data_IF_104550188295
#
_entry.id   IF_104550188295
#
_cell.length_a   1.000
_cell.length_b   1.000
_cell.length_c   1.000
_cell.angle_alpha   90.00
_cell.angle_beta   90.00
_cell.angle_gamma   90.00
#
_symmetry.space_group_name_H-M   'P 1'
#
loop_
_entity.id
_entity.type
_entity.pdbx_description
1 polymer ?
#
# COMPACT_ATOMS: atom_id res chain seq x y z
N UNK A 1 6.81 15.61 -19.79
CA UNK A 1 7.86 14.84 -18.91
C UNK A 1 7.85 15.49 -17.88
N UNK A 2 7.77 15.35 -16.35
CA UNK A 2 8.01 15.97 -15.28
C UNK A 2 9.29 15.04 -14.81
N UNK A 3 9.91 15.36 -14.14
CA UNK A 3 11.22 15.19 -12.74
C UNK A 3 10.76 14.73 -11.89
N UNK A 4 11.22 13.36 -11.48
CA UNK A 4 11.08 13.45 -10.39
C UNK A 4 12.37 13.08 -9.52
N UNK A 5 12.51 13.21 -8.65
CA UNK A 5 13.94 13.34 -8.29
C UNK A 5 14.83 12.18 -7.18
N UNK A 6 14.29 11.10 -7.85
CA UNK A 6 14.34 9.55 -6.42
C UNK A 6 15.64 9.45 -6.09
N UNK A 7 16.69 10.04 -7.22
CA UNK A 7 18.25 9.49 -6.91
C UNK A 7 18.37 10.52 -5.91
N UNK A 8 18.28 12.21 -6.11
CA UNK A 8 18.78 12.49 -4.96
C UNK A 8 18.55 12.78 -3.59
N UNK A 9 16.94 12.29 -3.58
CA UNK A 9 16.19 12.00 -2.12
C UNK A 9 17.15 10.74 -1.80
N UNK A 10 18.00 9.99 -2.55
CA UNK A 10 18.40 8.67 -1.95
C UNK A 10 20.32 9.30 -1.37
N UNK A 11 20.63 10.13 -2.89
CA UNK A 11 22.12 10.24 -2.83
C UNK A 11 22.24 11.12 -1.25
N UNK A 12 21.15 12.29 -1.03
CA UNK A 12 21.44 13.57 -0.31
C UNK A 12 20.81 13.58 0.83
N UNK A 13 19.23 13.00 1.15
CA UNK A 13 18.31 13.11 2.06
C UNK A 13 18.97 11.58 2.78
N UNK A 14 19.14 10.54 1.86
CA UNK A 14 18.56 9.26 2.72
C UNK A 14 20.33 8.54 2.70
N UNK A 15 21.52 9.09 2.70
CA UNK A 15 22.44 8.46 2.25
C UNK A 15 22.90 7.64 3.64
N UNK A 16 22.42 7.46 4.76
CA UNK A 16 23.19 6.69 6.29
C UNK A 16 22.64 5.23 5.75
N UNK A 17 23.55 4.21 6.55
CA UNK A 17 23.62 2.92 5.72
C UNK A 17 21.74 2.40 6.54
N UNK A 18 21.28 2.87 7.21
CA UNK A 18 20.09 2.70 7.39
C UNK A 18 18.84 2.58 6.65
N UNK A 19 19.49 2.97 5.70
CA UNK A 19 18.70 2.77 4.12
C UNK A 19 18.61 2.53 3.14
N UNK A 20 20.13 1.89 3.64
CA UNK A 20 19.93 0.44 2.50
C UNK A 20 19.62 -1.00 2.90
N UNK A 21 19.33 -1.84 2.05
CA UNK A 21 19.20 -3.09 2.60
C UNK A 21 20.08 -4.00 2.75
N UNK A 22 20.31 -5.07 3.53
CA UNK A 22 21.07 -6.05 3.84
C UNK A 22 22.38 -6.15 3.45
N UNK A 23 21.90 -6.11 1.74
CA UNK A 23 22.62 -6.23 0.51
C UNK A 23 23.56 -4.83 0.33
N UNK A 24 23.24 -3.78 1.35
CA UNK A 24 24.19 -2.70 1.63
C UNK A 24 23.93 -2.11 -0.44
N UNK A 25 23.04 -1.85 -1.06
CA UNK A 25 22.70 -1.73 -2.36
C UNK A 25 21.58 -1.09 -2.63
N UNK A 26 20.46 -2.04 -2.44
CA UNK A 26 19.01 -1.55 -2.34
C UNK A 26 18.73 -0.94 -1.33
N UNK A 27 17.53 -0.06 -1.68
CA UNK A 27 16.74 1.17 -0.75
C UNK A 27 16.19 0.20 -0.13
N UNK A 28 16.38 0.27 1.59
CA UNK A 28 15.78 -0.31 2.74
C UNK A 28 14.19 0.08 2.55
N UNK A 29 13.59 -1.44 2.99
CA UNK A 29 11.78 -0.78 3.47
C UNK A 29 11.47 1.09 3.90
N UNK A 30 12.53 1.38 4.44
CA UNK A 30 12.09 2.65 5.01
C UNK A 30 12.52 4.24 3.99
N UNK A 31 13.29 3.50 3.12
CA UNK A 31 13.83 4.25 2.76
C UNK A 31 13.28 4.17 1.06
N UNK A 32 12.48 3.20 0.81
CA UNK A 32 11.00 2.99 -0.03
C UNK A 32 9.77 4.05 0.28
N UNK A 33 9.19 3.52 1.65
CA UNK A 33 8.13 4.16 2.45
C UNK A 33 8.53 5.76 1.82
N UNK A 34 9.69 6.36 2.45
CA UNK A 34 9.94 7.85 1.95
C UNK A 34 10.02 8.52 0.57
N UNK A 35 10.52 7.28 -0.47
CA UNK A 35 10.47 7.87 -1.33
C UNK A 35 8.94 7.81 -2.56
N UNK A 36 8.10 6.45 -1.79
CA UNK A 36 7.22 6.74 -2.15
C UNK A 36 6.12 8.09 -1.72
N UNK A 37 6.18 8.04 0.10
CA UNK A 37 5.67 9.45 0.29
C UNK A 37 5.70 10.69 -0.59
N UNK A 38 6.94 11.13 -1.06
CA UNK A 38 7.54 12.28 -1.73
C UNK A 38 7.13 11.64 -2.95
N UNK A 39 7.20 10.96 -3.72
CA UNK A 39 6.39 10.59 -5.17
C UNK A 39 5.14 10.21 -5.39
N UNK A 40 4.07 10.34 -4.16
CA UNK A 40 2.72 9.77 -4.12
C UNK A 40 2.52 11.83 -4.06
N UNK A 41 3.06 12.47 -3.49
CA UNK A 41 2.88 13.93 -3.20
C UNK A 41 3.14 14.53 -4.41
N UNK A 42 4.33 14.96 -5.48
CA UNK A 42 4.60 15.16 -6.42
C UNK A 42 3.96 15.21 -7.55
N UNK A 43 3.02 13.67 -7.62
CA UNK A 43 3.17 13.28 -8.54
C UNK A 43 1.78 12.80 -9.41
N UNK A 44 0.96 12.48 -7.69
CA UNK A 44 -0.61 12.09 -7.68
C UNK A 44 -1.80 12.97 -7.65
N UNK A 45 -2.59 13.24 -8.28
CA UNK A 45 -3.68 14.28 -7.60
C UNK A 45 -4.29 14.40 -6.46
N UNK A 46 -5.19 15.02 -5.84
CA UNK A 46 -5.57 14.84 -4.58
C UNK A 46 -6.19 13.67 -4.77
N UNK A 47 -6.93 13.32 -5.96
CA UNK A 47 -8.19 12.27 -6.08
C UNK A 47 -7.07 10.63 -6.24
N UNK A 48 -6.16 10.37 -7.16
CA UNK A 48 -5.43 9.71 -7.02
C UNK A 48 -4.79 8.81 -5.39
N UNK A 49 -4.12 9.98 -4.73
CA UNK A 49 -3.59 10.03 -3.57
C UNK A 49 -4.71 9.51 -2.38
N UNK A 50 -6.11 10.05 -2.90
CA UNK A 50 -7.14 9.19 -2.35
C UNK A 50 -7.65 7.56 -2.55
N UNK A 51 -7.62 7.47 -3.75
CA UNK A 51 -7.74 6.25 -4.27
C UNK A 51 -6.53 4.85 -4.02
N UNK A 52 -5.39 5.71 -3.81
CA UNK A 52 -4.20 5.00 -3.52
C UNK A 52 -4.19 4.76 -1.71
N UNK A 53 -4.84 5.40 -0.81
CA UNK A 53 -4.98 5.14 0.30
C UNK A 53 -6.34 4.09 0.66
N UNK A 54 -7.02 4.52 0.14
CA UNK A 54 -8.29 3.64 -0.01
C UNK A 54 -7.87 1.57 -0.20
N UNK A 55 -7.07 2.24 -0.84
CA UNK A 55 -6.53 0.66 -1.12
C UNK A 55 -5.46 -0.12 -0.80
N UNK A 56 -4.62 1.23 -0.36
CA UNK A 56 -3.33 0.35 0.93
C UNK A 56 -4.22 0.26 2.27
N UNK A 57 -5.52 0.67 2.41
CA UNK A 57 -5.86 -0.18 3.95
C UNK A 57 -6.75 -1.34 3.51
N UNK A 58 -7.03 -1.46 2.55
CA UNK A 58 -8.07 -2.73 2.21
C UNK A 58 -6.38 -3.65 2.09
N UNK A 59 -5.51 -3.20 1.12
CA UNK A 59 -4.02 -4.68 0.93
C UNK A 59 -3.85 -4.78 1.92
N UNK A 60 -3.52 -3.64 3.27
CA UNK A 60 -2.77 -4.08 4.49
C UNK A 60 -3.96 -5.11 5.30
N UNK A 61 -5.13 -4.97 4.86
CA UNK A 61 -6.27 -6.00 5.89
C UNK A 61 -6.38 -7.37 5.29
N UNK A 62 -6.27 -7.61 3.95
CA UNK A 62 -5.77 -8.99 3.09
C UNK A 62 -4.43 -9.41 3.20
N UNK A 63 -3.25 -8.69 3.57
CA UNK A 63 -2.08 -9.45 4.61
C UNK A 63 -2.23 -9.66 6.13
N UNK A 64 -3.37 -9.19 6.38
CA UNK A 64 -3.00 -9.71 7.73
C UNK A 64 -3.11 -11.07 8.34
N UNK A 65 -2.29 -11.33 8.86
CA UNK A 65 -2.16 -13.24 9.43
C UNK A 65 -2.77 -13.56 10.49
N UNK A 66 -3.95 -14.05 10.28
CA UNK A 66 -4.72 -14.11 12.11
C UNK A 66 -4.01 -15.33 12.82
N UNK A 67 -3.67 -14.88 14.09
CA UNK A 67 -2.81 -15.86 15.27
C UNK A 67 -4.26 -16.59 15.74
N UNK A 68 -5.61 -16.21 15.75
CA UNK A 68 -6.94 -17.12 15.73
C UNK A 68 -7.92 -16.90 14.69
N UNK A 69 -7.76 -17.77 13.79
CA UNK A 69 -8.48 -17.46 12.71
C UNK A 69 -9.82 -17.76 12.79
N UNK A 70 -10.19 -18.90 13.88
CA UNK A 70 -11.63 -18.95 14.51
C UNK A 70 -12.14 -17.87 15.40
N UNK A 71 -11.40 -16.55 15.81
CA UNK A 71 -12.27 -16.22 16.23
C UNK A 71 -13.07 -14.91 16.39
N UNK A 72 -14.39 -14.75 16.94
CA UNK A 72 -15.13 -13.87 16.27
C UNK A 72 -14.72 -12.78 16.21
N UNK A 73 -13.58 -12.00 16.77
CA UNK A 73 -12.88 -10.71 16.41
C UNK A 73 -12.20 -10.82 14.88
N UNK A 74 -12.22 -12.23 14.35
CA UNK A 74 -11.01 -12.01 12.80
C UNK A 74 -12.23 -12.73 12.27
N UNK A 75 -13.69 -13.04 12.18
CA UNK A 75 -14.43 -13.17 11.45
C UNK A 75 -15.11 -11.54 11.57
N UNK A 76 -15.56 -10.97 12.16
CA UNK A 76 -15.83 -9.37 12.22
C UNK A 76 -14.88 -8.95 11.50
N UNK A 77 -13.35 -8.81 11.20
CA UNK A 77 -12.30 -8.41 10.88
C UNK A 77 -12.31 -8.62 9.08
N UNK A 78 -12.90 -9.96 9.15
CA UNK A 78 -12.60 -10.45 7.32
C UNK A 78 -14.18 -9.49 6.56
N UNK A 79 -15.20 -9.34 7.29
CA UNK A 79 -16.42 -9.34 7.09
C UNK A 79 -16.49 -7.60 6.78
N UNK A 80 -15.55 -6.96 7.36
CA UNK A 80 -15.07 -5.50 7.00
C UNK A 80 -14.25 -5.49 6.29
N UNK A 81 -13.23 -6.16 6.04
CA UNK A 81 -12.44 -6.13 4.85
C UNK A 81 -13.36 -6.19 3.37
N UNK A 82 -14.43 -7.21 3.17
CA UNK A 82 -15.46 -7.81 2.44
C UNK A 82 -15.91 -6.30 2.22
N UNK A 83 -16.71 -5.69 2.94
CA UNK A 83 -17.34 -4.38 2.98
C UNK A 83 -16.74 -3.76 2.52
N UNK A 84 -15.42 -3.28 2.76
CA UNK A 84 -14.55 -2.16 2.11
C UNK A 84 -14.27 -2.14 0.80
N UNK A 85 -14.24 -3.62 0.42
CA UNK A 85 -13.44 -4.18 -0.97
C UNK A 85 -14.30 -3.61 -1.82
N UNK A 86 -16.19 -4.54 -1.51
CA UNK A 86 -17.72 -4.43 -2.23
C UNK A 86 -17.31 -2.54 -2.29
N UNK A 87 -17.21 -1.73 -1.59
CA UNK A 87 -17.51 -0.12 -1.52
C UNK A 87 -16.46 0.73 -2.35
N UNK A 88 -15.10 -0.14 -2.34
CA UNK A 88 -14.19 0.38 -3.19
C UNK A 88 -14.55 0.46 -4.64
N UNK A 89 -14.51 -0.92 -4.57
CA UNK A 89 -14.91 -1.19 -6.33
C UNK A 89 -16.54 -0.75 -7.17
N UNK A 90 -16.99 -0.42 -5.82
CA UNK A 90 -18.47 0.45 -6.40
C UNK A 90 -18.34 1.71 -6.80
N UNK A 91 -16.93 2.22 -6.04
CA UNK A 91 -16.94 3.62 -6.39
C UNK A 91 -15.63 3.84 -7.62
N UNK A 92 -14.61 2.40 -7.68
CA UNK A 92 -14.05 2.81 -8.65
C UNK A 92 -13.95 1.70 -9.58
N UNK A 93 -15.12 1.38 -10.65
CA UNK A 93 -15.62 -0.02 -11.45
C UNK A 93 -14.24 0.23 -12.32
N UNK A 94 -13.57 0.84 -12.67
CA UNK A 94 -11.98 0.88 -13.91
C UNK A 94 -10.77 -0.09 -12.90
N UNK A 95 -11.37 0.24 -11.71
CA UNK A 95 -9.81 -0.86 -10.71
C UNK A 95 -10.21 -2.24 -10.68
N UNK A 96 -9.32 -3.86 -11.27
CA UNK A 96 -10.14 -4.34 -11.41
C UNK A 96 -9.68 -4.93 -9.74
N UNK A 97 -9.89 -5.90 -9.31
CA UNK A 97 -10.24 -6.51 -7.83
C UNK A 97 -10.66 -7.94 -8.09
N UNK A 98 -10.34 -8.85 -8.84
CA UNK A 98 -10.49 -9.93 -9.07
C UNK A 98 -9.58 -11.24 -7.94
N UNK A 99 -8.93 -10.63 -7.68
CA UNK A 99 -7.80 -11.89 -6.94
C UNK A 99 -7.73 -11.64 -5.50
N UNK A 100 -8.27 -10.24 -5.21
CA UNK A 100 -9.14 -9.58 -3.20
C UNK A 100 -10.26 -10.33 -3.00
N UNK A 101 -10.50 -10.65 -4.22
CA UNK A 101 -12.48 -11.10 -4.09
C UNK A 101 -11.64 -12.89 -4.02
N UNK A 102 -10.98 -13.50 -5.06
CA UNK A 102 -10.68 -14.66 -4.64
C UNK A 102 -9.97 -15.21 -2.97
N UNK A 103 -9.12 -14.15 -2.78
CA UNK A 103 -8.70 -13.87 -1.54
C UNK A 103 -9.55 -13.88 -0.17
N UNK A 104 -11.02 -13.45 -0.30
CA UNK A 104 -11.82 -13.47 0.48
C UNK A 104 -12.86 -14.72 0.05
N UNK A 105 -12.88 -15.13 -0.87
CA UNK A 105 -13.42 -16.41 -0.80
C UNK A 105 -15.02 -15.79 -1.44
N UNK A 106 -14.83 -14.37 -2.35
CA UNK A 106 -16.10 -13.98 -3.07
C UNK A 106 -16.09 -14.25 -4.21
#
# INVERSE_FOLDING_TARGET
VAYFPSYELMMDELRDYRFYGDDMLHPSPLAVDYIWERFSKACFSDETRRVNSEWSAIRKALDHRPLHPDSEAYRHFRRQTTENLDAFMKRYPGIPCEDERKQLNL
#
